data_IF_886906489184
#
_entry.id   IF_886906489184
#
_cell.length_a   1.000
_cell.length_b   1.000
_cell.length_c   1.000
_cell.angle_alpha   90.00
_cell.angle_beta   90.00
_cell.angle_gamma   90.00
#
_symmetry.space_group_name_H-M   'P 1'
#
loop_
_entity.id
_entity.type
_entity.pdbx_description
1 polymer ?
#
# COMPACT_ATOMS: atom_id res chain seq x y z
N UNK A 1 -11.15 27.94 -4.08
CA UNK A 1 -11.13 26.92 -5.16
C UNK A 1 -9.77 27.20 -6.03
N UNK A 2 -8.75 26.87 -6.04
CA UNK A 2 -7.52 27.34 -7.04
C UNK A 2 -7.88 26.72 -8.13
N UNK A 3 -7.83 27.56 -8.95
CA UNK A 3 -8.04 27.26 -10.72
C UNK A 3 -6.65 26.37 -11.03
N UNK A 4 -7.26 25.32 -10.81
CA UNK A 4 -6.03 24.02 -10.96
C UNK A 4 -7.08 22.97 -11.48
N UNK A 5 -6.41 22.19 -12.55
CA UNK A 5 -7.07 20.74 -12.99
C UNK A 5 -8.12 20.10 -12.11
N UNK A 6 -9.44 19.64 -12.67
CA UNK A 6 -10.20 18.74 -11.46
C UNK A 6 -9.65 17.33 -11.61
N UNK A 7 -9.98 16.91 -10.39
CA UNK A 7 -9.45 15.29 -10.06
C UNK A 7 -9.90 14.48 -11.28
N UNK A 8 -11.23 15.14 -12.29
CA UNK A 8 -11.70 14.36 -12.87
C UNK A 8 -10.81 14.39 -14.61
N UNK A 9 -10.20 15.28 -14.74
CA UNK A 9 -9.24 15.54 -16.16
C UNK A 9 -7.93 14.97 -15.54
N UNK A 10 -7.29 15.23 -14.07
CA UNK A 10 -6.31 14.60 -13.81
C UNK A 10 -6.35 12.92 -13.88
N UNK A 11 -7.27 12.25 -13.40
CA UNK A 11 -8.18 10.67 -13.61
C UNK A 11 -7.98 10.64 -15.34
N UNK A 12 -8.46 11.66 -16.29
CA UNK A 12 -8.53 11.29 -17.39
C UNK A 12 -6.94 11.37 -17.89
N UNK A 13 -6.28 12.21 -17.31
CA UNK A 13 -4.94 12.45 -18.04
C UNK A 13 -3.81 11.15 -17.50
N UNK A 14 -4.30 10.77 -16.24
CA UNK A 14 -3.67 9.49 -15.83
C UNK A 14 -3.69 8.40 -16.60
N UNK A 15 -5.12 8.00 -16.76
CA UNK A 15 -5.03 6.67 -17.80
C UNK A 15 -4.99 7.27 -19.41
N UNK A 16 -4.24 7.99 -19.43
CA UNK A 16 -4.02 8.33 -21.37
C UNK A 16 -1.98 8.10 -21.15
N UNK A 17 -1.76 8.47 -20.05
CA UNK A 17 -0.27 8.68 -19.66
C UNK A 17 -0.09 7.26 -19.65
N UNK A 18 -0.37 6.61 -18.30
CA UNK A 18 -0.40 5.37 -18.11
C UNK A 18 -1.15 4.20 -18.27
N UNK A 19 -0.54 3.57 -19.31
CA UNK A 19 -1.32 2.76 -19.49
C UNK A 19 -1.21 1.15 -18.67
N UNK A 20 -0.54 1.22 -17.65
CA UNK A 20 -0.27 -0.44 -16.32
C UNK A 20 -1.70 0.68 -15.88
N UNK A 21 -2.72 1.50 -15.70
CA UNK A 21 -3.80 1.43 -14.82
C UNK A 21 -4.84 0.89 -15.39
N UNK A 22 -5.37 -0.20 -14.66
CA UNK A 22 -6.75 -1.03 -15.20
C UNK A 22 -8.07 0.35 -15.01
N UNK A 23 -8.20 1.10 -13.66
CA UNK A 23 -8.71 1.92 -13.45
C UNK A 23 -8.58 2.62 -13.17
N UNK A 24 -9.49 3.83 -13.10
CA UNK A 24 -8.95 5.13 -12.39
C UNK A 24 -10.62 6.11 -11.96
N UNK A 25 -10.78 6.90 -10.49
CA UNK A 25 -11.82 6.70 -10.17
C UNK A 25 -12.04 7.82 -9.36
N UNK A 26 -13.04 8.75 -8.69
CA UNK A 26 -13.13 9.59 -8.73
C UNK A 26 -14.14 9.37 -6.81
N UNK A 27 -13.41 9.60 -5.77
CA UNK A 27 -13.78 9.43 -4.57
C UNK A 27 -14.28 10.30 -3.81
N UNK A 28 -13.68 11.22 -3.96
CA UNK A 28 -14.31 12.89 -3.28
C UNK A 28 -13.63 13.92 -4.26
N UNK A 29 -13.88 14.83 -3.83
CA UNK A 29 -13.93 16.67 -4.62
C UNK A 29 -12.33 16.75 -4.87
N UNK A 30 -11.25 16.20 -3.97
CA UNK A 30 -9.79 15.98 -4.19
C UNK A 30 -9.26 14.63 -3.67
N UNK A 31 -10.11 13.06 -4.36
CA UNK A 31 -9.72 11.85 -4.04
C UNK A 31 -9.93 11.18 -4.93
N UNK A 32 -8.73 10.45 -6.01
CA UNK A 32 -8.84 9.90 -6.48
C UNK A 32 -8.06 8.52 -6.20
N UNK A 33 -8.86 7.41 -7.14
CA UNK A 33 -8.76 5.67 -6.50
C UNK A 33 -7.77 5.27 -7.90
N UNK A 34 -6.75 4.67 -8.12
CA UNK A 34 -6.19 4.31 -9.07
C UNK A 34 -5.87 2.93 -8.81
N UNK A 35 -6.57 2.08 -9.58
CA UNK A 35 -5.71 0.61 -9.79
C UNK A 35 -5.45 0.04 -10.80
N UNK A 36 -4.56 -0.84 -10.38
CA UNK A 36 -3.59 -1.73 -11.31
C UNK A 36 -3.00 -3.06 -10.50
N UNK A 37 -2.34 -3.54 -11.56
CA UNK A 37 -2.07 -4.88 -11.03
C UNK A 37 -0.60 -4.71 -10.30
N UNK A 38 -0.51 -5.75 -9.22
CA UNK A 38 0.67 -6.10 -8.23
C UNK A 38 2.02 -5.88 -8.83
N UNK A 39 1.94 -6.55 -10.06
CA UNK A 39 3.53 -6.50 -10.98
C UNK A 39 4.04 -5.08 -11.35
N UNK A 40 2.78 -4.09 -11.58
CA UNK A 40 3.43 -2.96 -12.33
C UNK A 40 2.88 -1.89 -11.42
N UNK A 41 2.89 -1.83 -9.94
CA UNK A 41 3.00 -1.09 -8.75
C UNK A 41 3.64 0.24 -8.62
N UNK A 42 5.47 -0.31 -8.72
CA UNK A 42 6.24 0.44 -8.64
C UNK A 42 6.84 1.60 -9.98
N UNK A 43 6.07 0.82 -11.01
CA UNK A 43 6.05 1.70 -12.67
C UNK A 43 4.73 2.75 -12.57
N UNK A 44 3.83 1.82 -11.91
CA UNK A 44 2.84 3.11 -11.76
C UNK A 44 2.70 4.41 -10.77
N UNK A 45 3.29 3.95 -9.86
CA UNK A 45 3.81 4.84 -8.39
C UNK A 45 4.71 5.80 -8.69
N UNK A 46 6.06 5.46 -9.76
CA UNK A 46 6.88 6.25 -10.06
C UNK A 46 6.32 7.13 -11.16
N UNK A 47 5.30 6.58 -12.07
CA UNK A 47 5.06 7.47 -13.50
C UNK A 47 3.77 8.71 -12.42
N UNK A 48 3.34 8.41 -11.34
CA UNK A 48 2.07 9.26 -11.16
C UNK A 48 2.79 10.12 -10.51
N UNK A 49 3.83 9.69 -9.49
CA UNK A 49 4.95 10.62 -8.55
C UNK A 49 5.74 11.71 -9.56
N UNK A 50 6.31 11.25 -10.66
CA UNK A 50 6.82 12.35 -12.02
C UNK A 50 5.75 12.98 -12.36
N UNK A 51 4.57 12.43 -12.48
CA UNK A 51 4.04 13.24 -13.80
C UNK A 51 3.37 14.36 -12.59
N UNK A 52 2.59 13.69 -11.67
CA UNK A 52 1.77 14.75 -10.65
C UNK A 52 2.61 15.18 -9.55
N UNK A 53 3.88 15.16 -9.38
CA UNK A 53 4.43 15.61 -8.27
C UNK A 53 3.86 15.26 -7.23
N UNK A 54 3.56 13.47 -6.72
CA UNK A 54 3.02 13.08 -5.91
C UNK A 54 4.13 12.53 -5.23
N UNK A 55 4.71 12.64 -4.55
CA UNK A 55 5.72 11.87 -3.41
C UNK A 55 5.64 11.93 -2.16
N UNK A 56 4.57 12.51 -1.97
CA UNK A 56 4.12 12.88 -0.19
C UNK A 56 3.87 11.25 0.06
N UNK A 57 4.01 10.16 0.22
CA UNK A 57 3.36 9.27 0.96
C UNK A 57 2.77 8.88 1.92
N UNK A 58 1.61 9.34 2.50
CA UNK A 58 0.79 9.55 3.70
C UNK A 58 0.85 8.12 4.27
N UNK A 59 0.86 7.22 3.88
CA UNK A 59 1.00 5.57 4.39
C UNK A 59 0.32 4.78 3.29
N UNK A 60 0.93 3.48 3.70
CA UNK A 60 0.29 2.21 2.91
C UNK A 60 -0.36 1.59 3.64
N UNK A 61 -1.68 1.34 3.61
CA UNK A 61 -2.60 0.27 4.16
C UNK A 61 -3.08 -0.50 3.52
N UNK A 62 -3.04 -2.18 4.12
CA UNK A 62 -3.64 -3.36 3.56
C UNK A 62 -5.05 -3.82 4.10
N UNK A 63 -5.90 -4.35 3.36
CA UNK A 63 -7.04 -5.37 4.06
C UNK A 63 -6.86 -6.34 3.26
N UNK A 64 -7.16 -7.32 4.66
CA UNK A 64 -7.80 -8.66 4.03
C UNK A 64 -8.96 -9.01 3.73
N UNK A 65 -9.12 -9.10 2.33
CA UNK A 65 -9.90 -9.63 1.67
C UNK A 65 -10.82 -11.03 1.30
N UNK A 66 -9.93 -12.23 2.59
CA UNK A 66 -10.03 -13.67 2.44
C UNK A 66 -8.90 -14.25 1.75
N UNK A 67 -8.92 -13.74 0.46
CA UNK A 67 -8.10 -14.50 -0.89
C UNK A 67 -7.35 -14.25 -0.53
N UNK A 68 -7.18 -12.20 -0.87
CA UNK A 68 -5.95 -12.08 -1.29
C UNK A 68 -5.97 -11.02 0.05
N UNK A 69 -4.86 -10.08 0.06
CA UNK A 69 -4.23 -8.94 0.33
C UNK A 69 -4.23 -7.85 -0.58
N UNK A 70 -5.54 -6.60 -0.55
CA UNK A 70 -5.40 -5.36 -0.56
C UNK A 70 -4.58 -4.31 -0.03
N UNK A 71 -3.69 -4.19 -1.03
CA UNK A 71 -2.42 -2.84 -0.90
C UNK A 71 -3.09 -1.73 -1.71
N UNK A 72 -3.19 -0.59 -0.38
CA UNK A 72 -3.57 0.91 -0.64
C UNK A 72 -2.22 1.58 -0.27
N UNK A 73 -1.45 2.46 -1.48
CA UNK A 73 -0.26 3.40 -1.29
C UNK A 73 -1.21 4.88 -1.65
N UNK A 74 -1.08 5.16 -0.10
CA UNK A 74 -1.87 6.78 -0.34
C UNK A 74 -0.46 8.12 -0.77
N UNK A 75 -0.82 8.27 -1.85
CA UNK A 75 0.21 9.90 -2.27
C UNK A 75 -1.05 11.04 -2.33
N UNK A 76 0.10 11.60 -1.60
CA UNK A 76 -0.05 13.35 -2.13
C UNK A 76 0.65 14.34 -2.67
N UNK A 77 -0.36 14.83 -3.21
CA UNK A 77 0.32 15.99 -4.93
C UNK A 77 0.25 17.06 -3.72
N UNK A 78 1.00 18.28 -3.17
CA UNK A 78 1.15 19.54 -2.70
C UNK A 78 1.20 20.60 -4.18
N UNK A 79 1.09 19.92 -5.16
CA UNK A 79 1.08 21.20 -6.47
C UNK A 79 -0.49 21.05 -6.79
N UNK A 80 -1.07 20.09 -7.14
CA UNK A 80 -2.72 20.03 -7.26
C UNK A 80 -3.60 19.79 -6.53
N UNK A 81 -3.11 19.79 -5.03
CA UNK A 81 -3.65 19.74 -4.00
C UNK A 81 -4.50 18.71 -3.94
N UNK A 82 -4.54 16.73 -4.34
CA UNK A 82 -4.91 15.93 -4.73
C UNK A 82 -4.74 14.99 -3.89
N UNK A 83 -5.27 14.22 -3.03
CA UNK A 83 -4.85 12.34 -2.78
C UNK A 83 -5.20 11.24 -3.80
N UNK A 84 -4.15 10.83 -4.37
CA UNK A 84 -3.97 9.81 -5.28
C UNK A 84 -3.91 8.26 -4.44
N UNK A 85 -4.76 7.58 -4.15
CA UNK A 85 -4.76 6.36 -3.64
C UNK A 85 -4.62 5.31 -4.89
N UNK A 86 -3.00 4.81 -4.91
CA UNK A 86 -2.16 3.59 -6.29
C UNK A 86 -3.28 2.18 -5.18
N UNK A 87 -3.87 1.52 -5.72
CA UNK A 87 -4.64 -0.07 -5.39
C UNK A 87 -3.84 -1.25 -6.17
N UNK A 88 -3.82 -2.55 -5.60
CA UNK A 88 -3.45 -3.53 -6.00
C UNK A 88 -3.78 -4.99 -4.88
N UNK A 89 -4.27 -5.84 -5.70
CA UNK A 89 -4.20 -6.94 -4.78
C UNK A 89 -3.48 -8.38 -4.87
N UNK A 90 -2.87 -9.07 -3.78
CA UNK A 90 -1.84 -9.89 -4.10
C UNK A 90 -2.62 -11.06 -3.53
N UNK A 91 -2.23 -12.09 -3.85
CA UNK A 91 -2.74 -13.63 -2.96
C UNK A 91 -2.35 -13.42 -1.54
N UNK A 92 -2.86 -14.03 -0.24
CA UNK A 92 -3.14 -14.17 0.66
C UNK A 92 -2.23 -15.68 1.04
N UNK A 93 -1.99 -16.56 0.19
CA UNK A 93 -1.39 -17.58 0.59
C UNK A 93 0.42 -17.75 0.25
N UNK A 94 0.64 -16.50 -0.32
CA UNK A 94 2.23 -16.07 -0.52
C UNK A 94 2.41 -14.51 -1.20
N UNK A 95 1.73 -13.49 0.09
CA UNK A 95 1.68 -12.33 -0.07
C UNK A 95 2.93 -11.72 -0.34
N UNK A 96 3.34 -11.50 -1.65
CA UNK A 96 4.83 -11.24 -2.05
C UNK A 96 4.23 -10.13 -2.84
N UNK A 97 5.37 -8.66 -3.16
CA UNK A 97 5.07 -7.54 -3.55
C UNK A 97 6.62 -7.00 -3.81
N UNK A 98 6.72 -6.38 -5.17
CA UNK A 98 8.12 -5.16 -5.05
C UNK A 98 8.12 -3.91 -4.11
N UNK A 99 9.09 -3.65 -3.49
CA UNK A 99 9.07 -3.04 -2.71
C UNK A 99 9.10 -1.64 -3.72
N UNK A 100 8.65 -0.16 -3.04
CA UNK A 100 8.82 1.10 -3.80
C UNK A 100 9.91 2.20 -3.13
N UNK A 101 10.83 1.54 -2.57
CA UNK A 101 11.51 2.41 -1.91
C UNK A 101 12.96 3.28 -2.68
N UNK A 102 12.77 2.39 -3.81
CA UNK A 102 14.14 2.81 -4.77
C UNK A 102 13.26 4.63 -5.14
N UNK A 103 11.77 4.18 -5.64
CA UNK A 103 11.03 5.63 -6.18
C UNK A 103 10.47 6.23 -4.80
N UNK A 104 10.26 6.21 -3.84
CA UNK A 104 9.95 6.63 -2.59
C UNK A 104 10.61 6.27 -1.20
N UNK A 105 11.81 6.57 -0.92
CA UNK A 105 12.42 5.91 -0.02
C UNK A 105 12.41 5.85 1.77
N UNK A 106 11.33 6.90 2.03
CA UNK A 106 10.01 6.76 3.22
C UNK A 106 8.90 5.84 3.33
N UNK A 107 9.01 4.70 2.19
CA UNK A 107 7.64 3.97 1.86
C UNK A 107 8.75 2.60 3.12
N UNK A 108 9.95 2.72 3.63
CA UNK A 108 10.58 1.55 4.06
C UNK A 108 10.06 1.08 5.84
N UNK A 109 9.13 2.06 6.01
CA UNK A 109 8.94 2.24 7.82
C UNK A 109 7.52 1.64 7.32
N UNK A 110 6.75 1.56 6.51
CA UNK A 110 5.22 1.45 6.60
C UNK A 110 5.18 0.29 5.35
N UNK A 111 6.32 -0.34 4.53
CA UNK A 111 6.47 -1.57 4.47
C UNK A 111 6.55 -2.59 5.98
N UNK A 112 7.66 -1.99 6.15
CA UNK A 112 7.48 -3.29 7.48
C UNK A 112 6.75 -3.13 8.45
N UNK A 113 5.57 -2.17 8.57
CA UNK A 113 4.38 -2.46 9.40
C UNK A 113 3.52 -3.12 9.43
N UNK A 114 3.34 -2.80 7.02
CA UNK A 114 2.68 -4.06 6.70
C UNK A 114 2.44 -5.75 6.26
N UNK A 115 4.67 -6.09 6.72
CA UNK A 115 5.10 -6.64 6.66
C UNK A 115 4.83 -7.50 8.49
N UNK A 116 4.92 -6.92 9.34
CA UNK A 116 4.36 -7.59 10.40
C UNK A 116 2.78 -7.64 10.72
N UNK A 117 2.23 -6.60 10.25
CA UNK A 117 0.69 -7.15 10.19
C UNK A 117 -0.15 -7.53 9.77
N UNK A 118 0.43 -7.98 8.58
CA UNK A 118 -0.16 -8.69 7.83
C UNK A 118 0.71 -10.26 6.74
N UNK A 119 1.60 -9.48 7.18
CA UNK A 119 2.77 -10.71 6.90
C UNK A 119 3.36 -10.47 4.89
N UNK A 120 2.99 -9.32 4.69
CA UNK A 120 3.45 -8.98 3.41
C UNK A 120 5.10 -8.49 3.38
N UNK A 121 5.74 -9.70 2.23
CA UNK A 121 6.97 -9.39 2.05
C UNK A 121 7.19 -8.42 0.81
N UNK A 122 8.01 -7.34 1.30
CA UNK A 122 8.58 -6.36 -0.02
C UNK A 122 9.68 -6.96 -0.22
N UNK A 123 10.05 -7.38 -1.31
CA UNK A 123 11.22 -7.29 -2.29
C UNK A 123 11.96 -6.01 -3.11
N UNK A 124 13.08 -5.91 -2.21
CA UNK A 124 13.81 -4.99 -2.11
C UNK A 124 14.12 -4.24 -1.03
N UNK A 125 13.32 -4.13 0.00
CA UNK A 125 13.70 -3.56 1.01
C UNK A 125 14.22 -4.21 2.01
N UNK A 126 15.68 -3.57 2.14
CA UNK A 126 16.28 -3.97 2.78
C UNK A 126 16.43 -5.25 4.79
N UNK A 127 15.25 -4.27 5.32
CA UNK A 127 14.46 -4.70 6.90
C UNK A 127 13.58 -5.50 6.59
N UNK A 128 13.54 -6.52 5.34
CA UNK A 128 11.97 -7.79 5.75
C UNK A 128 12.49 -8.57 7.02
N UNK A 129 13.62 -8.57 7.32
CA UNK A 129 13.79 -9.51 8.36
C UNK A 129 14.31 -8.70 9.82
N UNK A 130 13.52 -7.96 9.83
CA UNK A 130 13.31 -6.97 11.59
C UNK A 130 12.10 -6.54 11.35
N UNK A 131 11.46 -6.05 12.99
CA UNK A 131 10.16 -6.25 13.03
C UNK A 131 10.40 -4.49 13.25
N UNK A 132 9.15 -4.21 13.43
CA UNK A 132 8.88 -2.51 13.47
C UNK A 132 7.62 -2.20 14.71
N UNK A 133 6.42 -3.08 14.20
CA UNK A 133 5.44 -3.06 15.47
C UNK A 133 5.54 -4.50 16.27
N UNK A 134 5.51 -5.43 16.28
CA UNK A 134 5.75 -6.60 16.73
C UNK A 134 7.13 -6.57 17.64
N UNK A 135 6.66 -7.00 18.84
CA UNK A 135 8.36 -7.70 19.28
C UNK A 135 9.13 -8.66 18.94
N UNK A 136 10.13 -8.37 19.01
CA UNK A 136 11.42 -9.16 18.49
C UNK A 136 11.03 -10.99 18.32
N UNK A 137 10.66 -10.93 19.95
CA UNK A 137 10.12 -12.19 20.36
C UNK A 137 8.51 -13.09 19.97
N UNK A 138 7.92 -12.35 19.10
CA UNK A 138 6.89 -12.84 18.60
C UNK A 138 7.17 -14.20 17.31
N UNK A 139 6.18 -14.78 17.93
CA UNK A 139 6.16 -16.66 17.60
C UNK A 139 5.75 -16.50 16.07
N UNK A 140 7.07 -17.09 15.31
CA UNK A 140 6.96 -17.24 13.66
C UNK A 140 5.74 -18.12 13.66
N UNK A 141 5.53 -18.81 14.17
CA UNK A 141 4.29 -19.78 13.87
C UNK A 141 3.07 -18.80 14.14
N UNK A 142 3.05 -18.15 14.89
CA UNK A 142 1.48 -17.56 14.16
C UNK A 142 1.11 -16.71 13.34
N UNK A 143 0.23 -16.37 12.85
CA UNK A 143 -0.61 -15.89 11.67
C UNK A 143 -0.03 -14.13 12.01
N UNK A 144 -0.42 -13.88 10.90
CA UNK A 144 -0.12 -12.08 10.97
C UNK A 144 -1.51 -11.69 11.84
N UNK A 145 -1.38 -10.78 12.82
CA UNK A 145 -2.50 -10.29 13.76
C UNK A 145 -3.68 -9.88 13.60
N UNK A 146 -3.49 -9.13 11.79
CA UNK A 146 -4.87 -8.48 10.97
C UNK A 146 -5.68 -9.01 10.10
N UNK A 147 -4.82 -10.02 10.11
CA UNK A 147 -5.71 -11.07 9.46
C UNK A 147 -7.50 -11.58 10.16
N UNK A 148 -8.23 -11.00 9.36
CA UNK A 148 -9.50 -11.28 9.37
C UNK A 148 -10.09 -12.98 10.04
N UNK A 149 -9.39 -13.76 10.02
CA UNK A 149 -9.72 -15.16 10.41
C UNK A 149 -9.29 -15.80 11.91
N UNK A 150 -8.29 -14.63 12.08
CA UNK A 150 -7.26 -14.47 13.19
C UNK A 150 -7.98 -14.46 14.43
N UNK A 151 -8.36 -15.30 15.23
CA UNK A 151 -9.10 -14.91 16.46
C UNK A 151 -8.18 -14.44 17.66
N UNK A 152 -8.37 -12.98 18.23
CA UNK A 152 -7.64 -12.17 19.19
C UNK A 152 -7.74 -13.31 20.81
N UNK A 153 -8.24 -13.92 21.27
CA UNK A 153 -8.39 -14.69 22.18
C UNK A 153 -7.69 -15.90 22.00
N UNK A 154 -7.36 -16.52 20.79
CA UNK A 154 -6.47 -17.53 20.76
C UNK A 154 -4.91 -16.99 20.51
N UNK A 155 -4.60 -16.24 20.21
CA UNK A 155 -2.98 -15.59 20.03
C UNK A 155 -3.12 -14.58 21.32
N UNK A 156 -4.00 -14.46 22.04
CA UNK A 156 -3.88 -14.21 23.73
C UNK A 156 -3.78 -15.22 24.39
N UNK A 157 -4.13 -16.45 23.99
CA UNK A 157 -3.61 -17.68 24.85
C UNK A 157 -2.58 -18.10 24.08
N UNK A 158 -2.01 -17.85 23.14
CA UNK A 158 -0.34 -18.64 22.89
C UNK A 158 0.39 -17.95 23.18
N UNK A 159 0.35 -16.46 23.28
CA UNK A 159 1.26 -15.38 23.98
C UNK A 159 1.29 -15.47 25.31
N UNK A 160 0.28 -15.39 25.86
CA UNK A 160 0.32 -14.88 27.77
C UNK A 160 0.15 -16.46 28.31
N UNK A 161 0.40 -17.61 27.61
CA UNK A 161 0.73 -19.10 28.46
C UNK A 161 1.49 -18.39 29.85
N UNK A 162 0.69 -18.36 31.05
CA UNK A 162 1.47 -18.34 32.20
C UNK A 162 0.43 -20.03 33.06
#
# INVERSE_FOLDING_TARGET
MLMGITPEEICKDLKDKVKEIEKCEKMAPNQLLVTTSSDKICEVIEKISNNYNAYHLSTISAVDLGKEIELNYHLFSYKYMVDITVRCSIPKDNPRIKSIIDVIPGAILYEMEVHDLFGVYFEGNPNMNERLILPEDWPEDLPPPLWKDVKTEELRKRLYKQ
#
